data_IF_850943551878
#
_entry.id   IF_850943551878
#
_cell.length_a   1.000
_cell.length_b   1.000
_cell.length_c   1.000
_cell.angle_alpha   90.00
_cell.angle_beta   90.00
_cell.angle_gamma   90.00
#
_symmetry.space_group_name_H-M   'P 1'
#
loop_
_entity.id
_entity.type
_entity.pdbx_description
1 polymer ?
#
# COMPACT_ATOMS: atom_id res chain seq x y z
N UNK A 1 -13.43 -11.73 3.78
CA UNK A 1 -12.41 -11.10 3.10
C UNK A 1 -13.48 -9.78 3.02
N UNK A 2 -12.63 -8.93 4.20
CA UNK A 2 -12.88 -7.42 4.39
C UNK A 2 -12.76 -6.72 3.45
N UNK A 3 -13.60 -5.80 2.53
CA UNK A 3 -13.26 -5.36 1.18
C UNK A 3 -12.42 -3.88 1.67
N UNK A 4 -12.37 -3.24 2.53
CA UNK A 4 -12.35 -2.18 3.20
C UNK A 4 -11.27 -1.92 2.62
N UNK A 5 -9.67 -1.91 2.49
CA UNK A 5 -9.04 -1.85 2.16
C UNK A 5 -8.25 -2.11 0.57
N UNK A 6 -9.42 -2.58 -0.80
CA UNK A 6 -9.75 -2.33 -1.91
C UNK A 6 -9.96 -1.21 -2.45
N UNK A 7 -9.37 -0.22 -3.41
CA UNK A 7 -10.04 1.06 -3.49
C UNK A 7 -9.52 0.48 -5.26
N UNK A 8 -11.16 0.54 -5.49
CA UNK A 8 -11.36 1.08 -7.50
C UNK A 8 -10.65 2.44 -7.86
N UNK A 9 -10.01 2.67 -8.66
CA UNK A 9 -9.45 3.83 -9.15
C UNK A 9 -9.80 4.12 -10.53
N UNK A 10 -10.65 2.94 -10.89
CA UNK A 10 -10.80 3.12 -12.82
C UNK A 10 -11.61 1.78 -13.02
N UNK A 11 -12.86 1.78 -13.25
CA UNK A 11 -13.54 0.28 -14.13
C UNK A 11 -13.09 -0.05 -15.11
N UNK A 12 -13.40 -0.40 -15.96
CA UNK A 12 -13.08 -1.05 -17.48
C UNK A 12 -12.94 -0.02 -18.30
N UNK A 13 -11.83 -0.44 -19.25
CA UNK A 13 -11.47 0.47 -20.49
C UNK A 13 -10.43 -0.51 -21.09
N UNK A 14 -10.36 0.15 -22.67
CA UNK A 14 -9.62 -1.00 -23.72
C UNK A 14 -8.60 0.48 -23.95
N UNK A 15 -7.06 -0.78 -24.30
CA UNK A 15 -5.78 -0.02 -24.55
C UNK A 15 -5.36 -1.02 -25.50
N UNK A 16 -4.22 -0.01 -26.50
CA UNK A 16 -3.33 -1.16 -27.02
C UNK A 16 -2.25 -1.29 -26.29
N UNK A 17 -1.63 -2.43 -27.08
CA UNK A 17 -0.14 -2.82 -27.10
C UNK A 17 0.75 -2.62 -28.60
N UNK A 18 1.96 -2.22 -27.68
CA UNK A 18 2.48 -2.03 -28.98
C UNK A 18 2.57 -2.32 -30.72
N UNK A 19 1.98 -3.97 -30.51
CA UNK A 19 1.84 -4.91 -31.66
C UNK A 19 0.28 -4.03 -32.51
N UNK A 20 -0.33 -3.53 -31.90
CA UNK A 20 -1.63 -2.49 -32.17
C UNK A 20 -2.51 -3.34 -31.82
N UNK A 21 -2.51 -4.85 -31.18
CA UNK A 21 -3.78 -5.47 -30.65
C UNK A 21 -4.22 -4.82 -29.10
N UNK A 22 -5.61 -4.95 -29.19
CA UNK A 22 -6.69 -4.62 -28.03
C UNK A 22 -6.28 -5.65 -27.02
N UNK A 23 -6.27 -4.99 -25.36
CA UNK A 23 -5.88 -5.17 -24.36
C UNK A 23 -7.28 -4.55 -23.38
N UNK A 24 -7.84 -5.80 -22.58
CA UNK A 24 -9.17 -5.24 -22.09
C UNK A 24 -8.69 -4.94 -20.57
N UNK A 25 -8.47 -3.73 -19.89
CA UNK A 25 -8.48 -3.61 -18.75
C UNK A 25 -9.82 -3.67 -18.18
N UNK A 26 -10.06 -4.40 -17.15
CA UNK A 26 -11.13 -4.35 -15.69
C UNK A 26 -11.51 -3.76 -15.11
N UNK A 27 -10.04 -3.35 -14.62
CA UNK A 27 -10.23 -2.27 -13.38
C UNK A 27 -8.62 -1.85 -13.10
N UNK A 28 -8.37 -0.65 -12.71
CA UNK A 28 -7.28 -0.39 -11.62
C UNK A 28 -7.64 -0.21 -10.60
N UNK A 29 -6.88 -0.86 -9.51
CA UNK A 29 -6.88 -1.19 -8.18
C UNK A 29 -5.68 -0.51 -7.22
N UNK A 30 -5.99 -0.18 -6.05
CA UNK A 30 -4.83 -0.32 -4.61
C UNK A 30 -5.22 -0.73 -3.82
N UNK A 31 -4.40 -1.63 -2.86
CA UNK A 31 -4.77 -1.69 -1.73
C UNK A 31 -3.85 -1.04 -0.90
N UNK A 32 -4.89 -0.74 0.55
CA UNK A 32 -4.04 -0.16 1.51
C UNK A 32 -3.81 -1.59 2.36
N UNK A 33 -2.39 -1.26 2.00
CA UNK A 33 -1.31 -2.56 3.06
C UNK A 33 -0.60 -1.78 3.69
N UNK A 34 -0.86 -0.75 3.94
CA UNK A 34 -0.41 -0.02 5.25
C UNK A 34 1.26 0.24 5.89
N UNK A 35 1.85 -0.17 4.51
CA UNK A 35 3.44 0.26 4.87
C UNK A 35 4.53 0.92 3.59
N UNK A 36 4.25 2.73 3.55
CA UNK A 36 5.17 3.12 2.61
C UNK A 36 4.54 2.84 1.35
N UNK A 37 5.16 2.65 0.06
CA UNK A 37 4.88 2.52 -1.08
C UNK A 37 4.02 1.72 -1.69
N UNK A 38 2.85 2.31 -2.73
CA UNK A 38 1.74 2.37 -3.68
C UNK A 38 2.30 1.17 -4.81
N UNK A 39 1.72 -0.21 -4.58
CA UNK A 39 1.93 -0.46 -5.60
C UNK A 39 0.16 -1.03 -6.28
N UNK A 40 0.27 -0.16 -7.76
CA UNK A 40 -0.97 -0.25 -8.51
C UNK A 40 -1.16 -1.80 -9.41
N UNK A 41 -2.46 -2.05 -9.17
CA UNK A 41 -2.79 -3.39 -9.67
C UNK A 41 -3.91 -3.14 -10.95
N UNK A 42 -3.15 -3.47 -12.38
CA UNK A 42 -3.66 -3.28 -13.34
C UNK A 42 -4.58 -4.55 -13.90
N UNK A 43 -5.48 -4.71 -14.18
CA UNK A 43 -6.82 -6.20 -13.62
C UNK A 43 -7.02 -6.45 -15.07
N UNK A 44 -6.48 -7.03 -15.95
CA UNK A 44 -7.08 -7.44 -17.31
C UNK A 44 -8.02 -8.72 -17.26
N UNK A 45 -8.91 -8.57 -18.75
CA UNK A 45 -10.54 -9.51 -18.86
C UNK A 45 -9.62 -10.10 -19.14
N UNK A 46 -8.66 -10.35 -20.12
CA UNK A 46 -7.73 -12.32 -20.24
C UNK A 46 -6.92 -12.23 -19.93
N UNK A 47 -6.61 -13.12 -19.89
CA UNK A 47 -4.88 -13.93 -19.43
C UNK A 47 -4.11 -13.53 -20.50
N UNK A 48 -3.09 -12.85 -20.07
CA UNK A 48 -1.50 -12.14 -20.88
C UNK A 48 -0.97 -13.61 -21.14
N UNK A 49 -1.28 -14.70 -20.96
CA UNK A 49 -0.17 -15.28 -21.04
C UNK A 49 0.72 -15.54 -21.30
N UNK A 50 1.95 -15.58 -21.95
CA UNK A 50 3.56 -15.16 -22.01
C UNK A 50 3.82 -13.95 -22.66
N UNK A 51 3.12 -13.26 -22.91
CA UNK A 51 3.06 -11.98 -23.33
C UNK A 51 3.11 -11.03 -21.88
N UNK A 52 4.71 -10.29 -21.75
CA UNK A 52 4.82 -9.48 -20.29
C UNK A 52 4.17 -8.12 -21.00
N UNK A 53 3.43 -7.76 -20.75
CA UNK A 53 2.22 -6.58 -21.03
C UNK A 53 2.59 -5.68 -20.12
N UNK A 54 3.36 -6.26 -18.92
CA UNK A 54 4.26 -5.34 -17.77
C UNK A 54 5.35 -4.16 -18.36
N UNK A 55 5.96 -5.20 -19.47
CA UNK A 55 7.17 -4.42 -20.02
C UNK A 55 6.68 -3.73 -21.41
N UNK A 56 5.33 -3.50 -21.91
CA UNK A 56 4.75 -2.67 -23.17
C UNK A 56 4.81 -1.63 -22.52
N UNK A 57 5.77 -0.73 -22.94
CA UNK A 57 5.84 0.86 -22.45
C UNK A 57 4.85 1.54 -23.14
N UNK A 58 4.11 0.85 -24.56
CA UNK A 58 2.70 1.84 -25.36
C UNK A 58 1.75 1.56 -24.57
N UNK A 59 1.22 0.24 -23.52
CA UNK A 59 0.09 -0.27 -22.95
C UNK A 59 0.73 0.50 -21.74
N UNK A 60 1.36 0.53 -20.92
CA UNK A 60 1.65 1.43 -19.76
C UNK A 60 1.53 2.77 -19.71
N UNK A 61 1.96 3.37 -20.71
CA UNK A 61 1.79 4.63 -20.83
C UNK A 61 0.05 5.11 -21.11
N UNK A 62 -0.62 4.19 -21.99
CA UNK A 62 -1.86 4.07 -21.76
C UNK A 62 -2.55 4.16 -20.32
N UNK A 63 -2.13 3.25 -19.64
CA UNK A 63 -2.37 3.42 -18.23
C UNK A 63 -2.37 4.72 -17.55
N UNK A 64 -1.35 4.82 -17.63
CA UNK A 64 -0.38 6.63 -17.35
C UNK A 64 -1.34 7.62 -17.91
N UNK A 65 -1.50 7.64 -19.05
CA UNK A 65 -2.84 8.36 -19.65
C UNK A 65 -4.33 8.28 -18.70
N UNK A 66 -4.59 7.08 -18.58
CA UNK A 66 -6.12 7.09 -17.94
C UNK A 66 -5.85 7.42 -16.55
N UNK A 67 -5.62 7.47 -16.12
CA UNK A 67 -4.55 7.66 -14.24
C UNK A 67 -4.65 9.14 -14.29
N UNK A 68 -3.84 9.97 -15.61
CA UNK A 68 -3.95 11.13 -15.76
C UNK A 68 -5.46 11.95 -15.74
N UNK A 69 -6.44 11.21 -16.85
CA UNK A 69 -7.41 11.77 -16.96
C UNK A 69 -8.19 11.38 -15.65
N UNK A 70 -7.71 10.87 -14.34
CA UNK A 70 -8.37 10.65 -13.40
C UNK A 70 -8.71 11.45 -11.84
N UNK A 71 -7.11 12.68 -12.61
CA UNK A 71 -6.61 13.75 -11.55
C UNK A 71 -5.47 13.32 -11.25
N UNK A 72 -4.82 12.36 -11.18
CA UNK A 72 -3.24 12.01 -11.16
C UNK A 72 -2.04 13.04 -11.98
N UNK A 73 -1.24 13.82 -11.28
CA UNK A 73 -0.63 15.16 -12.38
C UNK A 73 1.45 14.82 -12.03
N UNK A 74 1.16 13.71 -11.50
CA UNK A 74 2.65 12.57 -11.15
C UNK A 74 3.03 12.36 -12.06
N UNK A 75 4.62 12.05 -11.95
CA UNK A 75 5.53 10.93 -13.09
C UNK A 75 5.16 9.49 -12.83
N UNK A 76 5.22 9.34 -14.22
CA UNK A 76 4.94 7.49 -14.90
C UNK A 76 5.72 6.77 -13.91
N UNK A 77 5.25 6.03 -13.87
CA UNK A 77 5.09 4.55 -12.69
C UNK A 77 6.18 3.82 -12.98
N UNK A 78 7.23 3.17 -12.31
CA UNK A 78 7.97 2.20 -12.34
C UNK A 78 7.57 0.68 -12.50
N UNK A 79 8.43 0.22 -12.79
CA UNK A 79 8.46 -1.37 -13.22
C UNK A 79 7.84 -1.99 -11.63
N UNK A 80 6.45 -2.66 -11.11
CA UNK A 80 6.32 -3.35 -10.45
C UNK A 80 7.46 -5.14 -9.97
N UNK A 81 7.40 -5.54 -8.54
CA UNK A 81 8.02 -6.44 -8.22
C UNK A 81 7.42 -7.55 -9.42
N UNK A 82 8.31 -8.15 -9.87
CA UNK A 82 8.20 -9.64 -11.17
C UNK A 82 7.19 -10.70 -10.57
N UNK A 83 7.33 -10.78 -9.07
CA UNK A 83 6.90 -11.60 -7.99
C UNK A 83 5.81 -11.63 -7.49
N UNK A 84 4.92 -10.40 -8.28
CA UNK A 84 3.59 -9.82 -7.88
C UNK A 84 2.71 -9.97 -9.11
N UNK A 85 3.74 -9.97 -10.54
CA UNK A 85 3.12 -10.21 -11.58
C UNK A 85 2.17 -11.53 -11.91
N UNK A 86 0.83 -11.48 -12.09
CA UNK A 86 0.14 -12.97 -12.48
C UNK A 86 -0.35 -12.36 -14.11
N UNK A 87 -1.10 -13.97 -14.55
CA UNK A 87 -1.35 -13.92 -15.77
C UNK A 87 -2.60 -13.15 -15.99
N UNK A 88 -3.27 -12.47 -15.08
CA UNK A 88 -3.94 -11.46 -15.61
C UNK A 88 -3.56 -10.41 -14.79
N UNK A 89 -2.63 -9.66 -14.48
CA UNK A 89 -2.73 -8.76 -12.94
C UNK A 89 -1.04 -8.08 -13.68
N UNK A 90 -1.29 -7.10 -13.93
CA UNK A 90 -0.06 -6.29 -14.09
C UNK A 90 0.05 -5.12 -12.95
N UNK A 91 1.21 -5.43 -11.81
CA UNK A 91 1.83 -4.66 -11.16
C UNK A 91 2.89 -3.66 -11.34
N UNK A 92 2.63 -2.18 -10.94
CA UNK A 92 3.71 -0.98 -11.26
C UNK A 92 3.49 -0.33 -9.71
N UNK A 93 4.55 0.06 -9.88
CA UNK A 93 5.16 0.32 -8.89
C UNK A 93 5.12 2.11 -8.48
N UNK A 94 4.05 2.99 -7.58
CA UNK A 94 3.52 4.37 -8.10
C UNK A 94 5.07 4.84 -7.21
N UNK A 95 5.12 6.29 -7.71
CA UNK A 95 5.97 6.73 -6.89
C UNK A 95 5.54 7.76 -5.58
N UNK A 96 6.12 8.03 -4.93
CA UNK A 96 5.46 9.00 -3.44
C UNK A 96 4.24 10.01 -3.90
N UNK A 97 4.94 10.90 -4.92
CA UNK A 97 3.91 11.63 -5.61
C UNK A 97 2.72 11.15 -6.11
N UNK A 98 2.26 9.94 -5.84
CA UNK A 98 0.91 9.13 -6.16
C UNK A 98 -0.29 8.98 -4.43
N UNK A 99 0.71 9.39 -3.60
CA UNK A 99 0.22 8.98 -2.06
C UNK A 99 -1.19 10.35 -2.00
N UNK A 100 -0.83 11.52 -2.70
CA UNK A 100 -1.32 12.42 -2.59
C UNK A 100 -2.99 12.22 -3.30
N UNK A 101 -2.76 11.31 -4.43
CA UNK A 101 -3.88 11.62 -5.34
C UNK A 101 -4.13 10.19 -4.59
N UNK A 102 -3.44 8.93 -4.32
CA UNK A 102 -4.71 7.71 -3.67
C UNK A 102 -5.54 8.17 -2.76
N UNK A 103 -4.80 8.68 -1.37
CA UNK A 103 -5.49 10.10 -0.31
C UNK A 103 -6.64 10.31 -1.05
N UNK A 104 -6.79 10.93 -1.91
CA UNK A 104 -8.43 11.70 -2.80
C UNK A 104 -9.26 10.83 -2.81
N UNK A 105 -8.77 9.37 -3.33
CA UNK A 105 -9.61 8.33 -3.22
C UNK A 105 -9.80 7.32 -2.22
N UNK A 106 -9.66 7.30 -1.39
CA UNK A 106 -9.85 6.41 0.31
C UNK A 106 -8.62 6.00 1.18
N UNK A 107 -7.28 6.34 0.20
CA UNK A 107 -6.40 5.24 0.89
C UNK A 107 -5.90 6.17 1.94
N UNK A 108 -5.74 5.18 2.70
CA UNK A 108 -5.05 5.40 3.91
C UNK A 108 -3.49 5.69 4.27
N UNK A 109 -2.57 6.17 4.90
CA UNK A 109 -1.58 5.59 5.02
C UNK A 109 -1.26 4.94 6.77
N UNK A 110 -1.33 4.12 6.28
CA UNK A 110 -1.89 2.85 8.30
C UNK A 110 -0.20 3.35 8.59
N UNK A 111 0.71 3.52 8.19
CA UNK A 111 2.35 3.75 8.66
C UNK A 111 2.17 5.17 9.43
N UNK A 112 1.61 5.53 9.09
CA UNK A 112 1.71 7.37 10.06
C UNK A 112 0.33 7.11 11.29
N UNK A 113 -0.54 5.77 11.37
CA UNK A 113 -1.60 6.31 12.45
C UNK A 113 -0.60 5.19 13.61
N UNK A 114 0.23 4.08 13.38
CA UNK A 114 1.11 3.65 14.11
C UNK A 114 2.02 4.22 14.79
N UNK A 115 2.65 5.46 13.84
CA UNK A 115 3.26 5.91 14.35
C UNK A 115 3.15 7.43 15.40
N UNK A 116 1.97 7.69 15.28
CA UNK A 116 1.20 8.04 16.36
C UNK A 116 1.06 7.38 17.93
N UNK A 117 0.32 6.02 17.95
CA UNK A 117 0.89 5.25 19.29
C UNK A 117 1.38 4.98 19.59
N UNK A 118 2.61 4.88 19.14
CA UNK A 118 4.22 4.91 20.12
C UNK A 118 4.36 6.21 20.69
N UNK A 119 4.10 7.17 20.21
CA UNK A 119 4.14 8.63 20.71
C UNK A 119 3.09 9.11 22.10
N UNK A 120 2.19 8.31 21.97
CA UNK A 120 1.38 8.53 23.32
C UNK A 120 1.68 7.37 24.23
N UNK A 121 2.26 7.08 24.31
CA UNK A 121 2.40 5.67 25.14
C UNK A 121 3.97 6.35 26.17
N UNK A 122 4.40 7.35 25.72
CA UNK A 122 5.57 7.78 26.39
C UNK A 122 5.37 8.63 27.36
N UNK A 123 3.98 9.67 27.41
CA UNK A 123 3.43 11.08 27.94
C UNK A 123 2.93 10.48 28.90
N UNK A 124 2.43 9.49 29.45
CA UNK A 124 1.36 9.27 30.86
C UNK A 124 2.53 8.92 32.60
N UNK A 125 2.61 10.22 32.60
CA UNK A 125 3.02 10.95 34.07
C UNK A 125 4.20 9.42 35.24
N UNK A 126 5.01 10.01 35.23
CA UNK A 126 6.41 9.72 36.27
C UNK A 126 4.83 9.55 37.48
N UNK A 127 4.96 7.88 38.61
CA UNK A 127 4.92 8.28 40.09
C UNK A 127 6.76 8.00 40.74
N UNK A 128 7.17 8.42 41.17
CA UNK A 128 8.86 8.51 41.79
C UNK A 128 9.28 7.44 42.36
N UNK A 129 10.33 7.51 42.23
CA UNK A 129 11.32 6.34 42.96
C UNK A 129 11.17 5.17 43.15
N UNK A 130 11.98 4.49 43.09
CA UNK A 130 12.21 2.52 44.15
C UNK A 130 11.65 2.93 45.46
N UNK A 131 10.66 2.82 45.76
CA UNK A 131 10.22 2.30 47.29
C UNK A 131 10.77 1.22 47.58
N UNK A 132 12.20 1.33 47.92
CA UNK A 132 13.40 0.45 48.58
C UNK A 132 12.60 -0.40 49.57
N UNK A 133 11.25 -0.06 50.10
CA UNK A 133 10.83 -0.53 51.49
C UNK A 133 9.85 -2.03 50.84
N UNK A 134 9.45 -2.31 50.04
CA UNK A 134 8.61 -3.58 49.56
C UNK A 134 10.06 -4.83 49.70
N UNK A 135 11.35 -4.87 49.14
CA UNK A 135 12.04 -6.01 49.51
C UNK A 135 12.11 -5.62 50.50
N UNK A 136 12.61 -4.76 51.48
CA UNK A 136 12.93 -4.99 53.48
C UNK A 136 11.82 -5.52 53.92
N UNK A 137 10.85 -4.99 54.01
CA UNK A 137 9.94 -5.91 54.18
C UNK A 137 9.90 -7.37 54.13
N UNK A 138 9.87 -7.43 53.03
CA UNK A 138 10.13 -9.35 52.71
C UNK A 138 10.88 -10.28 53.32
N UNK A 139 12.33 -9.75 52.85
CA UNK A 139 13.19 -10.23 53.49
C UNK A 139 13.57 -10.49 55.69
N UNK A 140 12.75 -9.76 56.14
CA UNK A 140 12.26 -9.31 57.19
C UNK A 140 11.33 -10.62 57.50
N UNK A 141 10.41 -10.90 56.44
CA UNK A 141 9.50 -12.21 57.15
C UNK A 141 9.71 -13.53 56.62
N UNK A 142 10.86 -13.62 56.06
CA UNK A 142 11.91 -15.31 56.04
C UNK A 142 12.76 -15.73 57.27
N UNK A 143 13.53 -14.13 57.58
CA UNK A 143 14.30 -14.59 59.26
C UNK A 143 14.20 -14.44 60.29
N UNK A 144 12.98 -14.68 60.86
CA UNK A 144 12.24 -15.08 62.16
C UNK A 144 11.01 -16.54 61.83
N UNK A 145 12.08 -17.54 61.59
CA UNK A 145 11.55 -18.50 62.43
C UNK A 145 12.29 -19.86 61.63
#
# INVERSE_FOLDING_TARGET
MNNDTDIELCGPFTVRDSSGNPRDIASIRIFDEGYGIIDVYVHMTRSMEDDRLYEDAVLVKQVMARLHQLGYAGPDFGHGDLGLQDERLIVLEAPEAFNAFAASRGWKNLAEEFAEEDADSATSGMPGAPSTTLLDALMRKFKAT
#
